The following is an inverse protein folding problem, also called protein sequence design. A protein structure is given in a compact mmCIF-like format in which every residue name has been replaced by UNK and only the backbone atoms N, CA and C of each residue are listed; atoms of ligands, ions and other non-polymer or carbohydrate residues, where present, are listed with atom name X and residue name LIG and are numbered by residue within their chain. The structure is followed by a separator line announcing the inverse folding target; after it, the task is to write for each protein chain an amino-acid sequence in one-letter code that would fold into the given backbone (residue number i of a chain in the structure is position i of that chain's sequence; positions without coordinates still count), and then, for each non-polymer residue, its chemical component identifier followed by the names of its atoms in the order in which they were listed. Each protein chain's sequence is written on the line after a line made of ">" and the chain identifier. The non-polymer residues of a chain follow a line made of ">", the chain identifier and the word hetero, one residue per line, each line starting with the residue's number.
data_IF_706989878732
#
_entry.id   IF_706989878732
#
_cell.length_a   1.000
_cell.length_b   1.000
_cell.length_c   1.000
_cell.angle_alpha   90.00
_cell.angle_beta   90.00
_cell.angle_gamma   90.00
#
_symmetry.space_group_name_H-M   'P 1'
#
loop_
_entity.id
_entity.type
_entity.pdbx_description
1 polymer ?
#
# COMPACT_ATOMS: atom_id res chain seq x y z
N UNK A 1 11.67 6.09 21.65
CA UNK A 1 10.74 7.01 21.35
C UNK A 1 9.99 5.44 20.21
N UNK A 2 8.68 5.07 20.48
CA UNK A 2 7.80 4.07 19.65
C UNK A 2 7.76 4.21 18.71
N UNK A 3 7.55 3.74 17.60
CA UNK A 3 7.40 4.12 15.95
C UNK A 3 6.40 3.29 15.61
N UNK A 4 5.43 3.45 15.51
CA UNK A 4 3.99 2.68 15.41
C UNK A 4 4.07 2.90 13.42
N UNK A 5 3.93 1.32 12.88
CA UNK A 5 3.96 1.41 11.75
C UNK A 5 3.00 0.61 11.42
N UNK A 6 2.27 0.92 9.37
CA UNK A 6 1.42 0.15 9.36
C UNK A 6 1.52 -0.32 7.86
N UNK A 7 1.67 -1.94 7.89
CA UNK A 7 1.50 -2.19 6.24
C UNK A 7 0.39 -2.00 5.61
N UNK A 8 0.66 -2.00 4.16
CA UNK A 8 -0.38 -1.66 3.01
C UNK A 8 0.57 -2.52 1.84
N UNK A 9 -0.71 -3.60 1.17
CA UNK A 9 0.11 -4.57 0.35
C UNK A 9 -1.21 -4.28 -0.99
N UNK A 10 -0.30 -3.62 -2.31
CA UNK A 10 -0.58 -3.03 -3.07
C UNK A 10 -0.51 -4.15 -4.34
N UNK A 11 -1.40 -3.64 -5.31
CA UNK A 11 -0.61 -3.92 -6.69
C UNK A 11 -0.43 -3.26 -7.78
N UNK A 12 0.03 -3.06 -8.43
CA UNK A 12 -0.34 -2.42 -10.15
C UNK A 12 -1.34 -2.12 -10.59
N UNK A 13 -2.28 -3.12 -10.45
CA UNK A 13 -3.32 -2.63 -11.07
C UNK A 13 -4.15 -1.38 -9.98
N UNK A 14 -4.09 -1.70 -8.69
CA UNK A 14 -4.89 -0.77 -7.74
C UNK A 14 -4.33 0.43 -8.27
N UNK A 15 -2.89 0.82 -8.83
CA UNK A 15 -2.48 2.29 -9.04
C UNK A 15 -3.47 2.57 -10.01
N UNK A 16 -3.51 1.39 -11.08
CA UNK A 16 -4.29 2.24 -12.50
C UNK A 16 -6.00 2.81 -11.86
N UNK A 17 -6.70 2.62 -10.65
CA UNK A 17 -7.89 2.59 -11.02
C UNK A 17 -7.81 4.23 -9.95
N UNK A 18 -8.33 5.00 -10.22
CA UNK A 18 -8.60 6.26 -10.09
C UNK A 18 -9.50 6.58 -8.03
N UNK A 19 -10.31 5.38 -8.06
CA UNK A 19 -10.73 5.66 -6.52
C UNK A 19 -10.28 4.68 -5.89
N UNK A 20 -9.33 3.91 -5.84
CA UNK A 20 -8.71 3.06 -4.88
C UNK A 20 -7.36 4.56 -4.90
N UNK A 21 -7.15 4.87 -5.94
CA UNK A 21 -6.09 5.54 -5.49
C UNK A 21 -6.14 6.92 -4.24
N UNK A 22 -7.75 7.61 -4.85
CA UNK A 22 -8.02 8.50 -4.02
C UNK A 22 -8.39 7.68 -2.35
N UNK A 23 -9.00 7.14 -2.47
CA UNK A 23 -9.04 5.99 -0.63
C UNK A 23 -7.79 5.75 -0.38
N UNK A 24 -6.72 5.20 -1.15
CA UNK A 24 -5.79 4.79 -0.56
C UNK A 24 -4.47 6.33 -0.27
N UNK A 25 -5.34 7.47 -0.82
CA UNK A 25 -4.51 8.64 -0.27
C UNK A 25 -4.86 9.10 0.88
N UNK A 26 -6.16 8.44 1.39
CA UNK A 26 -7.23 9.01 2.11
C UNK A 26 -6.67 8.62 3.41
N UNK A 27 -6.28 7.29 3.32
CA UNK A 27 -6.05 6.11 4.52
C UNK A 27 -4.71 6.56 4.80
N UNK A 28 -3.59 6.99 3.98
CA UNK A 28 -1.87 6.99 3.91
C UNK A 28 -2.48 8.54 4.68
N UNK A 29 -3.17 9.75 4.18
CA UNK A 29 -3.21 10.82 5.26
C UNK A 29 -3.34 10.53 6.94
N UNK A 30 -4.99 9.48 6.65
CA UNK A 30 -4.83 9.27 7.93
C UNK A 30 -4.42 8.64 9.12
N UNK A 31 -3.03 7.49 8.55
CA UNK A 31 -2.12 6.93 9.33
C UNK A 31 -0.96 7.58 9.47
N UNK A 32 -0.26 9.10 8.44
CA UNK A 32 0.40 10.39 9.14
C UNK A 32 -0.18 10.97 10.27
N UNK A 33 -1.34 11.27 10.09
CA UNK A 33 -2.09 12.15 11.28
C UNK A 33 -1.83 11.33 12.38
N UNK A 34 -2.08 10.07 12.32
CA UNK A 34 -1.76 9.48 13.75
C UNK A 34 -0.01 9.04 14.20
N UNK A 35 0.46 9.55 13.23
CA UNK A 35 1.82 9.51 13.35
C UNK A 35 2.33 7.77 12.71
N UNK A 36 1.96 7.26 12.16
CA UNK A 36 2.31 5.82 11.67
C UNK A 36 2.74 6.03 10.67
N UNK A 37 4.21 5.16 10.48
CA UNK A 37 4.50 4.76 9.18
C UNK A 37 4.31 3.80 7.99
N UNK A 38 3.37 4.44 7.23
CA UNK A 38 2.53 3.20 6.06
C UNK A 38 4.13 2.86 5.70
N UNK A 39 4.15 1.39 5.34
CA UNK A 39 5.19 0.43 4.46
C UNK A 39 4.39 -0.07 3.59
N UNK A 40 4.63 0.34 2.44
CA UNK A 40 4.03 -0.51 1.03
C UNK A 40 4.88 -1.47 0.49
N UNK A 41 4.05 -2.45 0.13
CA UNK A 41 5.18 -3.51 -0.51
C UNK A 41 3.45 -4.43 -1.71
N UNK A 42 4.70 -4.70 -2.42
CA UNK A 42 3.39 -5.69 -3.24
C UNK A 42 2.47 -7.11 -2.86
N UNK A 43 1.18 -7.05 -3.13
CA UNK A 43 0.74 -8.31 -2.82
C UNK A 43 0.91 -9.14 -3.65
N UNK A 44 2.50 -10.17 -3.66
CA UNK A 44 2.52 -11.27 -4.49
C UNK A 44 1.30 -12.72 -4.43
N UNK A 45 0.59 -12.11 -3.15
CA UNK A 45 -0.86 -13.50 -2.90
C UNK A 45 -1.51 -13.27 -3.99
N UNK A 46 -2.11 -11.73 -4.71
CA UNK A 46 -3.26 -11.52 -5.68
C UNK A 46 -2.47 -10.83 -7.12
N UNK A 47 -0.99 -10.19 -6.80
CA UNK A 47 -0.31 -9.99 -8.20
C UNK A 47 -0.27 -10.27 -9.14
N UNK A 48 -0.64 -10.97 -10.10
CA UNK A 48 -0.73 -11.80 -11.20
C UNK A 48 0.79 -11.47 -12.12
N UNK A 49 1.75 -10.69 -11.62
CA UNK A 49 2.90 -10.56 -11.93
C UNK A 49 3.46 -12.08 -11.56
N UNK A 50 3.99 -12.60 -12.40
CA UNK A 50 4.80 -13.98 -12.51
C UNK A 50 6.38 -12.76 -11.90
N UNK A 51 6.71 -13.28 -11.13
CA UNK A 51 8.13 -13.19 -10.73
C UNK A 51 9.01 -13.72 -12.30
N UNK A 52 10.26 -12.65 -12.51
CA UNK A 52 10.42 -12.68 -13.62
C UNK A 52 11.69 -13.62 -13.74
N UNK A 53 11.99 -14.66 -12.19
CA UNK A 53 12.51 -15.70 -12.10
C UNK A 53 12.30 -17.23 -12.49
N UNK A 54 10.95 -17.67 -12.61
CA UNK A 54 10.72 -18.52 -13.06
C UNK A 54 11.08 -19.24 -14.66
#
# INVERSE_FOLDING_TARGET
>A
LDVTSSQLLVTDYDFKEPNFRKQLSETVNSLLDLKVIPIFNENDAISTRKAPYE
#
